data_IF_170858500610
#
_entry.id   IF_170858500610
#
_cell.length_a   1.000
_cell.length_b   1.000
_cell.length_c   1.000
_cell.angle_alpha   90.00
_cell.angle_beta   90.00
_cell.angle_gamma   90.00
#
_symmetry.space_group_name_H-M   'P 1'
#
loop_
_entity.id
_entity.type
_entity.pdbx_description
1 polymer ?
#
# COMPACT_ATOMS: atom_id res chain seq x y z
N UNK A 1 -0.37 18.10 14.50
CA UNK A 1 0.30 17.71 13.46
C UNK A 1 -0.54 16.40 12.20
N UNK A 2 -0.51 16.45 10.74
CA UNK A 2 -1.28 15.20 10.33
C UNK A 2 -0.45 14.15 10.46
N UNK A 3 -1.27 13.40 9.91
CA UNK A 3 -0.67 11.78 10.08
C UNK A 3 0.21 11.56 9.13
N UNK A 4 -0.61 12.40 8.13
CA UNK A 4 1.13 12.11 6.80
C UNK A 4 2.34 12.62 7.12
N UNK A 5 1.97 13.84 7.27
CA UNK A 5 3.24 14.82 8.01
C UNK A 5 4.07 14.09 8.89
N UNK A 6 3.62 13.21 9.80
CA UNK A 6 4.50 12.58 10.83
C UNK A 6 5.27 11.38 10.42
N UNK A 7 4.25 10.54 9.56
CA UNK A 7 4.66 9.31 8.90
C UNK A 7 6.26 9.64 8.08
N UNK A 8 5.80 10.84 7.27
CA UNK A 8 7.14 11.48 6.32
C UNK A 8 8.62 11.81 7.20
N UNK A 9 7.65 12.37 8.41
CA UNK A 9 9.34 12.27 9.36
C UNK A 9 9.61 11.08 10.42
N UNK A 10 8.81 10.34 10.11
CA UNK A 10 9.10 8.78 10.80
C UNK A 10 10.26 7.59 10.02
N UNK A 11 9.85 7.90 8.21
CA UNK A 11 10.24 7.30 7.46
C UNK A 11 12.09 8.19 6.49
N UNK A 12 12.27 9.40 7.15
CA UNK A 12 13.16 10.16 6.87
C UNK A 12 13.99 10.30 8.46
N UNK A 13 13.88 9.74 9.37
CA UNK A 13 14.27 9.93 10.53
C UNK A 13 15.52 8.48 10.11
N UNK A 14 17.25 8.50 10.56
CA UNK A 14 17.79 7.27 10.61
C UNK A 14 17.44 6.39 11.68
N UNK A 15 16.43 5.98 12.22
CA UNK A 15 15.97 5.17 12.79
C UNK A 15 15.30 4.38 12.17
N UNK A 16 15.08 2.82 12.06
CA UNK A 16 14.58 1.93 11.57
C UNK A 16 13.01 2.07 12.36
N UNK A 17 11.95 2.31 11.55
CA UNK A 17 10.81 2.46 11.77
C UNK A 17 9.77 1.45 11.74
N UNK A 18 9.35 0.37 12.65
CA UNK A 18 8.73 -0.75 13.05
C UNK A 18 7.83 -0.36 12.57
N UNK A 19 6.45 -1.04 11.49
CA UNK A 19 5.43 -1.42 10.72
C UNK A 19 4.89 -2.42 11.10
N UNK A 20 4.23 -2.72 12.72
CA UNK A 20 3.48 -3.96 12.89
C UNK A 20 2.54 -4.14 11.75
N UNK A 21 2.08 -5.07 11.18
CA UNK A 21 0.80 -5.54 10.75
C UNK A 21 -0.43 -5.71 11.59
N UNK A 22 -1.60 -4.97 11.23
CA UNK A 22 -2.35 -5.24 11.63
C UNK A 22 -3.36 -5.62 10.53
N UNK A 23 -4.85 -5.90 11.25
CA UNK A 23 -5.87 -6.91 10.72
C UNK A 23 -7.28 -6.26 10.86
N UNK A 24 -7.16 -5.59 12.30
CA UNK A 24 -8.92 -4.93 12.47
C UNK A 24 -8.77 -3.94 13.54
N UNK A 25 -9.99 -3.50 13.65
CA UNK A 25 -9.91 -2.37 14.51
C UNK A 25 -9.24 -2.55 15.96
N UNK A 26 -9.32 -4.04 16.53
CA UNK A 26 -8.95 -4.29 17.76
C UNK A 26 -7.77 -4.55 17.92
N UNK A 27 -6.74 -5.15 16.86
CA UNK A 27 -5.50 -5.33 17.02
C UNK A 27 -4.58 -3.94 16.53
N UNK A 28 -5.37 -2.95 15.89
CA UNK A 28 -5.29 -1.42 16.06
C UNK A 28 -4.89 -1.05 17.00
N UNK A 29 -5.90 -0.98 18.15
CA UNK A 29 -6.11 -0.13 19.07
C UNK A 29 -4.49 -1.22 20.33
N UNK A 30 -4.55 -2.57 20.13
CA UNK A 30 -3.62 -3.12 20.79
C UNK A 30 -2.21 -2.64 20.18
N UNK A 31 -1.76 -2.40 18.84
CA UNK A 31 -0.83 -2.16 18.19
C UNK A 31 -0.69 -0.84 19.04
N UNK A 32 -1.48 0.50 18.79
CA UNK A 32 -1.43 1.40 19.45
C UNK A 32 -0.53 1.80 20.78
N UNK A 33 -1.76 0.91 21.50
CA UNK A 33 -1.24 0.89 23.08
C UNK A 33 -0.29 0.47 23.39
N UNK A 34 0.09 -0.70 22.38
CA UNK A 34 1.81 -0.69 22.69
C UNK A 34 2.68 0.32 22.20
N UNK A 35 2.91 1.00 22.10
CA UNK A 35 3.15 2.12 21.28
C UNK A 35 4.13 2.15 19.95
N UNK A 36 3.62 1.33 19.22
CA UNK A 36 3.92 1.97 18.23
C UNK A 36 3.83 3.16 16.97
N UNK A 37 4.69 3.21 16.61
CA UNK A 37 4.81 5.27 16.24
C UNK A 37 3.96 4.90 14.51
N UNK A 38 3.67 3.85 14.02
CA UNK A 38 3.09 4.00 12.63
C UNK A 38 2.88 2.26 12.49
N UNK A 39 1.66 2.11 11.48
CA UNK A 39 1.16 0.48 11.65
C UNK A 39 0.66 0.60 10.23
N UNK A 40 0.52 -0.82 9.63
CA UNK A 40 0.03 -1.16 8.08
C UNK A 40 -0.70 -1.88 8.49
N UNK A 41 -1.24 -2.22 7.16
CA UNK A 41 -2.64 -3.14 6.79
C UNK A 41 -2.44 -3.62 5.61
N UNK A 42 -2.14 -5.17 5.60
CA UNK A 42 -2.50 -6.33 4.17
C UNK A 42 -3.27 -6.27 3.28
N UNK A 43 -3.40 -6.58 2.33
CA UNK A 43 -4.45 -7.20 1.61
C UNK A 43 -4.69 -8.75 2.34
N UNK A 44 -3.46 -9.08 2.21
CA UNK A 44 -3.52 -10.85 3.36
C UNK A 44 -4.89 -10.58 4.01
N UNK A 45 -4.36 -9.72 5.54
CA UNK A 45 -4.70 -9.49 6.87
C UNK A 45 -6.35 -9.04 6.59
N UNK A 46 -6.74 -8.02 5.58
CA UNK A 46 -8.05 -7.91 5.27
C UNK A 46 -9.06 -8.76 4.40
N UNK A 47 -8.75 -9.82 3.37
CA UNK A 47 -9.41 -11.13 3.02
C UNK A 47 -9.59 -11.74 4.72
N UNK A 48 -8.55 -12.47 5.03
CA UNK A 48 -8.85 -13.56 6.24
C UNK A 48 -9.89 -12.80 7.11
N UNK A 49 -9.70 -11.51 7.75
CA UNK A 49 -10.72 -10.71 8.43
C UNK A 49 -12.00 -10.52 8.12
N UNK A 50 -11.68 -10.10 6.90
CA UNK A 50 -13.48 -9.29 6.27
C UNK A 50 -14.49 -11.29 5.48
N UNK A 51 -13.18 -11.67 5.14
CA UNK A 51 -14.04 -13.19 3.94
C UNK A 51 -13.37 -14.34 4.79
N UNK A 52 -12.44 -14.32 5.23
CA UNK A 52 -12.18 -15.87 5.97
C UNK A 52 -11.77 -16.73 4.84
N UNK A 53 -10.90 -15.93 3.74
CA UNK A 53 -10.66 -16.23 2.94
C UNK A 53 -9.28 -15.80 2.05
N UNK A 54 -8.15 -16.88 1.64
CA UNK A 54 -6.98 -16.30 0.76
C UNK A 54 -6.83 -15.00 0.00
N UNK A 55 -5.78 -13.80 -0.21
CA UNK A 55 -5.83 -12.90 -0.71
C UNK A 55 -5.64 -13.54 -1.95
N UNK A 56 -6.67 -13.04 -3.14
CA UNK A 56 -6.68 -13.70 -4.23
C UNK A 56 -7.60 -12.38 -5.38
N UNK A 57 -7.37 -10.93 -4.83
CA UNK A 57 -8.28 -9.73 -5.45
C UNK A 57 -9.97 -10.61 -5.16
N UNK A 58 -10.47 -10.69 -4.30
CA UNK A 58 -11.76 -10.90 -3.84
C UNK A 58 -12.49 -9.41 -3.52
N UNK A 59 -11.73 -8.77 -2.25
CA UNK A 59 -12.18 -7.61 -1.97
C UNK A 59 -12.03 -6.51 -3.02
N UNK A 60 -12.73 -5.59 -2.89
CA UNK A 60 -13.59 -4.34 -3.70
C UNK A 60 -12.51 -2.85 -3.03
N UNK A 61 -12.34 -2.45 -3.86
CA UNK A 61 -11.89 -0.80 -3.62
C UNK A 61 -12.85 -0.37 -2.01
N UNK A 62 -14.11 -0.52 -2.31
CA UNK A 62 -14.74 -0.19 -1.26
C UNK A 62 -15.34 -0.95 -0.24
N UNK A 63 -14.82 -2.06 -0.40
CA UNK A 63 -14.27 -2.87 1.47
C UNK A 63 -12.99 -2.52 1.91
N UNK A 64 -12.11 -2.30 1.01
CA UNK A 64 -10.81 -2.04 1.50
C UNK A 64 -10.58 -0.38 2.17
N UNK A 65 -11.44 0.15 1.72
CA UNK A 65 -11.63 1.71 2.03
C UNK A 65 -12.16 1.93 3.17
N UNK A 66 -13.23 1.26 3.55
CA UNK A 66 -13.82 1.06 4.50
C UNK A 66 -13.34 0.57 5.95
N UNK A 67 -12.82 -0.78 5.22
CA UNK A 67 -12.22 -1.12 6.46
C UNK A 67 -11.08 -0.33 7.12
N UNK A 68 -10.30 0.09 6.10
CA UNK A 68 -8.93 0.86 6.84
C UNK A 68 -9.69 2.49 7.11
N UNK A 69 -10.84 2.62 6.77
CA UNK A 69 -11.51 4.11 7.62
C UNK A 69 -11.52 3.81 8.98
N UNK A 70 -12.17 2.45 9.35
CA UNK A 70 -12.34 2.26 10.53
C UNK A 70 -11.24 2.34 11.70
N UNK A 71 -10.25 1.95 11.33
CA UNK A 71 -9.18 1.37 11.50
C UNK A 71 -8.22 2.99 11.73
N UNK A 72 -8.17 4.01 11.07
CA UNK A 72 -7.99 4.96 10.94
C UNK A 72 -8.61 5.86 12.18
N UNK A 73 -9.82 6.09 12.60
CA UNK A 73 -10.48 6.34 13.62
C UNK A 73 -10.20 6.33 14.65
N UNK A 74 -9.59 5.18 14.85
CA UNK A 74 -9.51 4.67 16.49
C UNK A 74 -8.20 4.35 16.43
N UNK A 75 -7.13 4.77 15.45
CA UNK A 75 -5.72 5.50 16.11
C UNK A 75 -5.55 6.88 16.15
N UNK A 76 -4.59 7.15 16.99
CA UNK A 76 -3.77 8.55 16.80
C UNK A 76 -2.42 8.47 15.84
N UNK A 77 -1.80 6.80 15.80
CA UNK A 77 -0.43 7.26 14.40
C UNK A 77 -0.92 6.70 13.19
N UNK A 78 0.07 7.42 12.56
CA UNK A 78 -0.29 6.80 10.59
C UNK A 78 -0.40 5.34 10.42
N UNK A 79 -1.44 4.99 10.02
CA UNK A 79 -1.31 4.06 9.07
C UNK A 79 -0.94 4.10 7.82
N UNK A 80 -0.23 2.85 7.20
CA UNK A 80 0.09 2.67 6.10
C UNK A 80 -0.87 1.43 5.02
N UNK A 81 -1.67 1.63 4.21
CA UNK A 81 -2.38 0.63 3.45
C UNK A 81 -1.77 -0.23 1.89
N UNK A 82 -2.50 -1.06 2.25
CA UNK A 82 -2.37 -2.18 1.01
C UNK A 82 -3.20 -1.53 -0.20
N UNK A 83 -2.71 -1.22 -1.37
CA UNK A 83 -3.56 -0.98 -2.14
C UNK A 83 -3.99 -1.70 -3.68
N UNK A 84 -3.41 -2.79 -3.46
CA UNK A 84 -3.20 -4.11 -4.20
C UNK A 84 -2.69 -3.68 -5.43
N UNK A 85 -3.27 -3.94 -6.74
CA UNK A 85 -2.77 -3.15 -7.87
C UNK A 85 -2.83 -1.91 -8.46
N UNK A 86 -3.75 -0.84 -7.54
CA UNK A 86 -4.56 0.12 -7.49
C UNK A 86 -6.09 0.19 -8.02
N UNK A 87 -6.44 -1.45 -7.97
CA UNK A 87 -7.74 -1.77 -8.35
C UNK A 87 -8.58 -1.59 -9.55
N UNK A 88 -7.67 -1.79 -10.48
CA UNK A 88 -7.72 -1.57 -11.99
C UNK A 88 -6.89 -0.72 -12.76
N UNK A 89 -7.21 0.09 -13.32
CA UNK A 89 -6.31 1.05 -14.67
C UNK A 89 -5.67 2.09 -13.93
N UNK A 90 -5.15 3.24 -14.52
CA UNK A 90 -4.74 4.40 -14.10
C UNK A 90 -5.96 5.60 -13.28
N UNK A 91 -7.09 5.00 -14.08
CA UNK A 91 -8.65 5.87 -13.67
C UNK A 91 -8.75 5.17 -12.11
N UNK A 92 -8.37 4.15 -11.93
CA UNK A 92 -8.77 3.68 -11.05
C UNK A 92 -7.87 4.01 -9.63
N UNK A 93 -7.06 3.79 -10.42
CA UNK A 93 -5.54 4.24 -9.05
C UNK A 93 -6.05 5.69 -8.77
N UNK A 94 -6.04 6.62 -9.51
CA UNK A 94 -6.70 8.00 -9.14
C UNK A 94 -7.55 8.05 -8.41
N UNK A 95 -8.75 6.97 -8.56
CA UNK A 95 -9.45 7.06 -7.52
C UNK A 95 -9.01 6.54 -5.98
N UNK A 96 -8.53 5.83 -6.07
CA UNK A 96 -8.17 4.55 -5.01
C UNK A 96 -7.11 5.67 -3.89
N UNK A 97 -5.95 6.79 -4.81
CA UNK A 97 -5.31 7.68 -3.72
C UNK A 97 -6.45 8.62 -3.06
N UNK A 98 -7.40 8.66 -3.72
CA UNK A 98 -8.03 10.10 -2.80
C UNK A 98 -9.16 10.10 -1.98
N UNK A 99 -9.33 8.23 -2.34
CA UNK A 99 -9.78 7.41 -1.49
C UNK A 99 -9.73 7.20 -0.37
N UNK A 100 -8.37 6.73 -0.39
CA UNK A 100 -7.60 6.45 0.85
C UNK A 100 -7.17 7.58 1.44
N UNK A 101 -6.39 8.71 0.82
CA UNK A 101 -6.36 10.19 1.78
C UNK A 101 -7.94 10.19 2.40
N UNK A 102 -8.75 10.17 1.58
CA UNK A 102 -10.17 10.47 2.95
C UNK A 102 -10.75 9.66 3.31
N UNK A 103 -10.09 8.40 4.03
CA UNK A 103 -10.19 7.79 4.70
C UNK A 103 -9.10 7.52 5.77
N UNK A 104 -8.21 8.63 5.72
CA UNK A 104 -7.44 9.45 6.96
C UNK A 104 -6.08 8.11 6.62
N UNK A 105 -5.97 7.46 5.84
CA UNK A 105 -4.85 6.71 5.65
C UNK A 105 -3.45 7.84 5.70
N UNK A 106 -2.28 7.16 6.23
CA UNK A 106 -0.74 8.37 5.91
C UNK A 106 -0.17 8.07 4.60
N UNK A 107 -0.39 6.79 3.92
CA UNK A 107 0.12 6.70 2.59
C UNK A 107 -0.35 5.06 2.05
N UNK A 108 0.26 4.20 0.83
CA UNK A 108 -0.02 3.33 0.60
C UNK A 108 0.39 2.86 -0.25
N UNK A 109 0.83 1.19 -0.65
CA UNK A 109 1.27 1.06 -1.71
C UNK A 109 0.62 0.16 -2.78
N UNK A 110 1.15 0.07 -4.20
CA UNK A 110 0.82 -0.65 -5.19
C UNK A 110 1.31 -1.42 -5.83
N UNK A 111 1.12 -2.46 -6.19
CA UNK A 111 2.14 -3.30 -6.86
C UNK A 111 1.99 -3.62 -8.19
N UNK A 112 2.92 -4.41 -9.21
CA UNK A 112 2.79 -4.07 -10.79
C UNK A 112 1.93 -5.61 -10.98
N UNK A 113 1.67 -6.67 -10.37
CA UNK A 113 0.74 -7.82 -10.22
C UNK A 113 -0.22 -7.46 -11.38
N UNK A 114 -0.33 -8.74 -12.43
CA UNK A 114 -1.17 -8.71 -13.17
C UNK A 114 -2.47 -9.29 -12.23
N UNK A 115 -3.57 -8.01 -12.43
CA UNK A 115 -4.94 -8.61 -12.26
C UNK A 115 -5.59 -9.96 -12.77
N UNK A 116 -6.25 -10.37 -11.82
CA UNK A 116 -6.36 -10.55 -10.73
C UNK A 116 -5.12 -10.91 -9.47
N UNK A 117 -4.70 -10.27 -8.87
CA UNK A 117 -3.31 -10.21 -8.46
C UNK A 117 -3.40 -11.68 -7.09
N UNK A 118 -2.51 -11.79 -6.65
CA UNK A 118 -2.47 -13.17 -5.45
C UNK A 118 -1.62 -12.96 -4.52
N UNK A 119 -1.57 -13.25 -3.42
CA UNK A 119 -1.15 -12.82 -1.93
C UNK A 119 0.56 -12.73 -2.73
N UNK A 120 1.61 -11.97 -2.43
CA UNK A 120 3.16 -12.27 -2.54
C UNK A 120 3.59 -13.26 -1.84
N UNK A 121 2.89 -14.11 -0.88
CA UNK A 121 3.92 -15.96 -0.59
C UNK A 121 2.67 -16.36 -1.63
N UNK A 122 2.30 -16.49 -2.54
CA UNK A 122 1.55 -17.65 -3.21
C UNK A 122 2.51 -17.69 -4.65
N UNK A 123 2.35 -18.82 -5.53
CA UNK A 123 2.75 -19.27 -6.51
C UNK A 123 1.97 -18.40 -7.38
N UNK A 124 2.66 -18.73 -8.72
CA UNK A 124 1.35 -18.08 -10.41
C UNK A 124 1.68 -16.99 -10.15
N UNK A 125 1.94 -15.87 -9.56
CA UNK A 125 2.12 -14.54 -10.03
C UNK A 125 2.27 -14.10 -11.29
N UNK A 126 2.04 -13.38 -11.88
CA UNK A 126 2.50 -12.66 -13.20
C UNK A 126 2.89 -11.04 -12.84
N UNK A 127 3.65 -10.22 -14.03
CA UNK A 127 3.45 -8.52 -13.13
C UNK A 127 3.50 -8.14 -15.02
N UNK A 128 2.87 -7.20 -15.08
CA UNK A 128 2.30 -5.97 -15.75
C UNK A 128 3.77 -5.86 -16.51
N UNK A 129 4.23 -5.03 -17.84
CA UNK A 129 4.78 -4.53 -18.32
C UNK A 129 5.55 -3.10 -16.99
N UNK A 130 7.08 -3.02 -16.91
CA UNK A 130 7.13 -1.65 -16.17
C UNK A 130 6.57 -0.56 -16.69
N UNK A 131 6.03 -0.35 -17.66
CA UNK A 131 5.68 1.30 -18.33
C UNK A 131 4.23 1.24 -18.03
N UNK A 132 3.73 0.00 -18.23
CA UNK A 132 2.29 0.19 -17.42
C UNK A 132 1.89 0.62 -15.97
N UNK A 133 2.93 -0.20 -15.20
CA UNK A 133 3.34 0.62 -13.55
C UNK A 133 3.53 1.93 -13.70
N UNK A 134 4.36 2.45 -14.49
CA UNK A 134 4.62 3.43 -14.46
C UNK A 134 4.03 4.81 -14.65
N UNK A 135 2.89 4.41 -15.52
CA UNK A 135 1.40 5.15 -16.19
C UNK A 135 0.84 5.21 -14.83
N UNK A 136 0.42 4.35 -14.07
CA UNK A 136 0.09 3.94 -12.27
C UNK A 136 0.61 4.53 -11.47
N UNK A 137 1.45 4.70 -11.49
CA UNK A 137 2.47 5.62 -10.65
C UNK A 137 2.29 7.03 -10.36
N UNK A 138 2.54 7.59 -12.05
CA UNK A 138 2.10 8.87 -12.30
C UNK A 138 0.69 8.85 -12.16
N UNK A 139 -0.55 8.36 -12.51
CA UNK A 139 -1.42 8.65 -12.11
C UNK A 139 -1.90 9.32 -10.38
N UNK A 140 -0.96 7.70 -9.70
CA UNK A 140 -1.44 8.04 -8.24
C UNK A 140 -0.72 9.36 -7.70
N UNK A 141 0.53 8.97 -8.04
CA UNK A 141 1.31 10.85 -8.13
C UNK A 141 0.46 11.99 -8.04
N UNK A 142 -0.30 12.26 -9.53
CA UNK A 142 -1.06 13.13 -9.67
C UNK A 142 -2.25 13.56 -8.93
N UNK A 143 -2.71 12.53 -8.37
CA UNK A 143 -4.30 12.20 -7.71
C UNK A 143 -3.72 12.73 -6.43
N UNK A 144 -2.47 12.63 -5.93
CA UNK A 144 -2.22 13.13 -4.12
C UNK A 144 -2.87 14.25 -4.39
N UNK A 145 -3.52 14.34 -3.04
CA UNK A 145 -4.03 16.33 -2.59
C UNK A 145 -3.29 16.37 -1.52
N UNK A 146 -2.58 15.95 -0.49
CA UNK A 146 -1.89 16.18 0.56
C UNK A 146 -0.59 15.40 0.19
N UNK A 147 0.51 16.15 -0.22
CA UNK A 147 1.93 16.36 -0.72
C UNK A 147 2.73 14.98 0.55
N UNK A 148 2.79 15.04 1.59
CA UNK A 148 2.88 14.29 2.63
C UNK A 148 2.16 13.06 2.60
N UNK A 149 1.13 12.59 1.78
CA UNK A 149 0.56 10.95 1.58
C UNK A 149 1.70 10.25 0.96
N UNK A 150 2.17 9.31 1.33
CA UNK A 150 3.05 8.37 0.76
C UNK A 150 2.49 7.21 -0.23
N UNK A 151 3.55 6.99 -1.40
CA UNK A 151 2.73 6.36 -2.50
C UNK A 151 4.32 5.68 -2.48
N UNK A 152 4.27 4.19 -2.26
CA UNK A 152 5.18 3.37 -2.27
C UNK A 152 5.05 2.28 -3.30
N UNK A 153 5.59 2.10 -4.53
CA UNK A 153 6.03 1.27 -5.19
C UNK A 153 6.62 -0.37 -4.92
N UNK A 154 5.67 -1.56 -5.16
CA UNK A 154 6.02 -2.46 -4.60
C UNK A 154 6.10 -3.17 -5.80
N UNK A 155 7.31 -4.35 -5.91
CA UNK A 155 7.19 -5.11 -7.74
C UNK A 155 7.33 -6.52 -6.95
N UNK A 156 6.72 -7.65 -7.41
CA UNK A 156 6.39 -8.92 -7.12
C UNK A 156 7.57 -9.35 -8.41
N UNK A 157 8.00 -8.89 -9.30
CA UNK A 157 9.13 -9.44 -10.41
C UNK A 157 10.62 -9.99 -9.83
N UNK A 158 10.89 -10.01 -8.96
CA UNK A 158 12.01 -11.28 -8.28
C UNK A 158 11.25 -12.33 -7.96
N UNK A 159 10.13 -12.76 -7.68
CA UNK A 159 9.82 -14.15 -8.15
C UNK A 159 8.82 -14.63 -9.68
N UNK A 160 9.13 -13.61 -10.06
CA UNK A 160 8.35 -14.31 -11.83
C UNK A 160 9.63 -13.76 -12.92
N UNK A 161 10.28 -12.53 -12.48
CA UNK A 161 11.52 -12.75 -14.04
C UNK A 161 12.78 -12.20 -13.29
N UNK A 162 13.01 -12.51 -12.06
CA UNK A 162 14.48 -12.85 -11.10
C UNK A 162 14.66 -11.57 -10.75
N UNK A 163 15.74 -11.17 -10.00
CA UNK A 163 16.55 -9.98 -8.96
C UNK A 163 16.76 -9.30 -9.86
N UNK A 164 17.37 -8.83 -11.24
CA UNK A 164 18.05 -8.20 -11.95
C UNK A 164 16.54 -6.91 -12.73
N UNK A 165 15.09 -8.33 -12.92
CA UNK A 165 14.15 -7.12 -13.64
C UNK A 165 13.78 -6.46 -12.39
N UNK A 166 13.57 -6.89 -11.39
CA UNK A 166 13.21 -6.25 -9.77
C UNK A 166 13.91 -5.04 -9.90
N UNK A 167 15.16 -5.63 -9.53
CA UNK A 167 15.91 -4.10 -9.79
C UNK A 167 15.96 -3.11 -10.72
N UNK A 168 15.67 -3.27 -12.23
CA UNK A 168 15.60 -2.22 -13.22
C UNK A 168 13.90 -1.63 -12.83
N UNK A 169 13.10 -2.32 -12.88
CA UNK A 169 12.11 -1.71 -11.88
C UNK A 169 12.08 -1.29 -11.01
N UNK A 170 12.90 -1.20 -9.94
CA UNK A 170 12.43 -0.28 -8.73
C UNK A 170 13.36 1.33 -9.35
N UNK A 171 14.33 1.03 -10.04
CA UNK A 171 15.20 2.12 -10.61
C UNK A 171 14.23 3.03 -11.35
N UNK A 172 13.32 2.56 -12.22
CA UNK A 172 12.84 2.95 -12.73
C UNK A 172 11.48 3.80 -11.96
N UNK A 173 10.96 2.86 -11.13
CA UNK A 173 9.64 3.92 -10.12
C UNK A 173 10.16 4.60 -9.51
N UNK A 174 11.51 4.95 -9.11
CA UNK A 174 12.17 5.58 -8.25
C UNK A 174 11.92 7.26 -9.20
N UNK A 175 12.93 6.95 -10.25
CA UNK A 175 12.77 7.93 -11.41
C UNK A 175 11.61 8.53 -11.54
N UNK A 176 10.48 7.53 -11.68
CA UNK A 176 8.90 8.40 -11.43
C UNK A 176 8.97 9.45 -10.58
N UNK A 177 9.39 8.47 -9.36
CA UNK A 177 8.86 9.35 -8.25
C UNK A 177 8.35 8.80 -6.64
N UNK A 178 8.24 7.41 -7.01
CA UNK A 178 7.89 6.72 -6.27
C UNK A 178 8.38 7.08 -4.78
N UNK A 179 7.55 7.89 -3.46
CA UNK A 179 8.33 7.81 -2.10
C UNK A 179 8.98 6.65 -1.91
N UNK A 180 8.61 5.62 -1.92
CA UNK A 180 9.28 4.38 -1.28
C UNK A 180 9.36 3.01 -2.09
N UNK A 181 9.85 2.44 -2.35
CA UNK A 181 10.07 0.88 -2.69
C UNK A 181 9.88 -0.16 -2.29
N UNK A 182 9.60 -1.29 -2.32
CA UNK A 182 9.27 -2.50 -2.04
C UNK A 182 9.59 -3.60 -2.65
N UNK A 183 10.12 -4.58 -2.98
CA UNK A 183 10.70 -5.83 -3.59
C UNK A 183 9.97 -7.20 -2.91
#
# INVERSE_FOLDING_TARGET
>A
MRKTTLFRQLIDSPEILLLPGIHDVLSARIGSGAGFKAMTGGGFSASATLLGRPDTSQLSLTEMVNHYERICEVIDVPFFGDGDTGFGNVTNVSRTVRMYERAGLAGMFIEDQVFPKRCGHMVGKNVIPAEEMVSKLKAALDARQDPDFVIMARTDANAVNGFEDALDRMALYHEVGADLLFV
#
